data_IF_534511859470
#
_entry.id   IF_534511859470
#
_cell.length_a   1.000
_cell.length_b   1.000
_cell.length_c   1.000
_cell.angle_alpha   90.00
_cell.angle_beta   90.00
_cell.angle_gamma   90.00
#
_symmetry.space_group_name_H-M   'P 1'
#
loop_
_entity.id
_entity.type
_entity.pdbx_description
1 polymer ?
#
# COMPACT_ATOMS: atom_id res chain seq x y z
N UNK A 1 16.93 -14.74 10.75
CA UNK A 1 15.68 -14.37 10.42
C UNK A 1 14.64 -14.79 9.48
N UNK A 2 13.58 -14.50 9.35
CA UNK A 2 13.06 -14.25 8.13
C UNK A 2 12.59 -13.35 7.54
N UNK A 3 12.64 -13.57 6.07
CA UNK A 3 12.68 -12.17 5.28
C UNK A 3 12.08 -10.77 5.97
N UNK A 4 11.92 -9.67 5.60
CA UNK A 4 11.09 -8.60 6.32
C UNK A 4 9.87 -8.30 5.31
N UNK A 5 9.96 -8.92 3.82
CA UNK A 5 8.70 -8.75 3.09
C UNK A 5 8.60 -10.28 2.34
N UNK A 6 7.79 -10.51 2.76
CA UNK A 6 7.58 -12.12 1.88
C UNK A 6 6.77 -12.13 0.45
N UNK A 7 7.19 -13.05 -0.74
CA UNK A 7 6.76 -13.31 -1.81
C UNK A 7 6.08 -14.61 -2.15
N UNK A 8 4.95 -14.41 -2.70
CA UNK A 8 4.01 -15.56 -3.03
C UNK A 8 3.78 -15.46 -4.20
N UNK A 9 3.38 -16.43 -5.70
CA UNK A 9 2.67 -16.67 -6.32
C UNK A 9 1.82 -17.91 -6.26
N UNK A 10 0.33 -17.67 -6.95
CA UNK A 10 -0.46 -18.90 -6.84
C UNK A 10 -0.63 -19.61 -8.11
N UNK A 11 -1.18 -20.40 -8.62
CA UNK A 11 -1.76 -21.11 -9.69
C UNK A 11 -2.69 -20.41 -10.36
N UNK A 12 -3.38 -19.30 -10.12
CA UNK A 12 -4.30 -18.40 -10.43
C UNK A 12 -3.66 -17.38 -11.22
N UNK A 13 -2.32 -17.28 -10.98
CA UNK A 13 -1.55 -15.63 -10.71
C UNK A 13 -1.80 -14.77 -10.34
N UNK A 14 -2.30 -14.77 -8.53
CA UNK A 14 -1.65 -13.92 -7.91
C UNK A 14 -0.99 -13.38 -6.85
N UNK A 15 -0.02 -12.82 -7.23
CA UNK A 15 1.03 -12.39 -6.63
C UNK A 15 1.11 -11.91 -4.98
N UNK A 16 1.21 -12.54 -4.14
CA UNK A 16 1.16 -12.04 -2.44
C UNK A 16 2.55 -10.93 -2.20
N UNK A 17 2.65 -9.95 -2.28
CA UNK A 17 3.12 -9.22 -1.24
C UNK A 17 3.33 -8.95 0.21
N UNK A 18 3.45 -9.72 1.65
CA UNK A 18 3.22 -9.71 2.80
C UNK A 18 4.50 -8.96 3.45
N UNK A 19 4.08 -7.70 4.06
CA UNK A 19 5.25 -7.14 4.72
C UNK A 19 4.92 -7.95 6.46
N UNK A 20 6.09 -8.16 6.75
CA UNK A 20 6.50 -9.43 7.82
C UNK A 20 8.14 -8.49 8.75
N UNK A 21 7.45 -7.94 9.71
CA UNK A 21 7.76 -7.31 10.38
C UNK A 21 7.04 -6.73 11.66
N UNK A 22 6.12 -7.82 12.25
CA UNK A 22 5.16 -7.64 13.38
C UNK A 22 5.63 -6.92 14.32
N UNK A 23 6.58 -7.17 14.67
CA UNK A 23 7.01 -6.52 16.45
C UNK A 23 7.73 -5.20 15.40
N UNK A 24 7.25 -4.37 14.86
CA UNK A 24 7.64 -2.85 14.73
C UNK A 24 6.75 -2.77 13.54
N UNK A 25 5.41 -3.57 13.79
CA UNK A 25 4.22 -2.95 13.26
C UNK A 25 3.91 -2.92 11.51
N UNK A 26 4.88 -3.97 10.86
CA UNK A 26 5.31 -3.31 9.67
C UNK A 26 6.09 -2.34 9.05
N UNK A 27 6.53 -1.51 10.13
CA UNK A 27 7.26 -0.11 9.42
C UNK A 27 8.09 -0.65 8.39
N UNK A 28 8.62 0.32 7.13
CA UNK A 28 9.50 -0.17 6.40
C UNK A 28 10.49 0.69 6.32
N UNK A 29 11.79 -0.25 6.70
CA UNK A 29 12.74 0.24 6.72
C UNK A 29 13.28 -0.08 5.35
N UNK A 30 14.48 0.17 4.59
CA UNK A 30 15.22 0.35 3.90
C UNK A 30 15.70 -1.16 2.85
N UNK A 31 15.64 -2.35 3.73
CA UNK A 31 15.97 -3.76 3.57
C UNK A 31 14.14 -4.27 2.71
N UNK A 32 13.19 -3.32 3.40
CA UNK A 32 12.16 -3.66 2.81
C UNK A 32 11.45 -3.01 1.76
N UNK A 33 12.28 -1.68 1.22
CA UNK A 33 12.11 -1.03 0.09
C UNK A 33 12.95 -1.91 -0.85
N UNK A 34 13.90 -2.28 -0.42
CA UNK A 34 14.80 -3.38 -1.47
C UNK A 34 14.02 -4.23 -2.10
N UNK A 35 13.40 -5.19 -0.60
CA UNK A 35 12.34 -6.51 -1.41
C UNK A 35 11.16 -6.12 -2.12
N UNK A 36 10.27 -5.03 -1.69
CA UNK A 36 9.56 -4.14 -2.30
C UNK A 36 9.62 -4.27 -3.86
N UNK A 37 10.81 -3.43 -4.07
CA UNK A 37 11.37 -3.28 -5.23
C UNK A 37 11.55 -4.30 -6.40
N UNK A 38 12.23 -5.49 -5.73
CA UNK A 38 12.65 -6.50 -6.40
C UNK A 38 10.94 -7.96 -6.58
N UNK A 39 10.39 -7.59 -5.90
CA UNK A 39 8.90 -8.19 -5.86
C UNK A 39 7.69 -7.41 -6.85
N UNK A 40 8.04 -6.09 -7.28
CA UNK A 40 7.73 -5.08 -7.72
C UNK A 40 8.09 -6.00 -9.71
N UNK A 41 9.50 -5.55 -9.40
CA UNK A 41 10.36 -6.09 -10.67
C UNK A 41 9.39 -7.33 -11.51
N UNK A 42 9.52 -8.64 -10.49
CA UNK A 42 9.03 -9.88 -10.59
C UNK A 42 7.61 -9.52 -11.20
N UNK A 43 6.71 -8.77 -10.31
CA UNK A 43 4.84 -8.90 -10.56
C UNK A 43 4.86 -7.93 -12.10
N UNK A 44 5.50 -7.12 -12.80
CA UNK A 44 6.14 -6.56 -13.68
C UNK A 44 6.66 -7.57 -15.04
N UNK A 45 7.43 -8.29 -14.70
CA UNK A 45 8.36 -8.92 -16.00
C UNK A 45 7.79 -10.52 -16.17
N UNK A 46 7.18 -11.33 -15.01
CA UNK A 46 7.11 -12.41 -14.88
C UNK A 46 6.05 -12.44 -15.41
N UNK A 47 5.63 -13.37 -16.73
CA UNK A 47 3.70 -13.30 -17.77
C UNK A 47 3.31 -14.34 -15.96
N UNK A 48 1.78 -14.11 -16.80
CA UNK A 48 0.50 -14.72 -16.08
C UNK A 48 0.77 -14.19 -14.73
N UNK A 49 1.02 -12.94 -14.41
CA UNK A 49 0.52 -12.21 -13.22
C UNK A 49 -0.59 -11.68 -13.54
N UNK A 50 -1.47 -11.86 -12.38
CA UNK A 50 -3.06 -11.28 -13.22
C UNK A 50 -3.26 -9.90 -12.33
N UNK A 51 -2.68 -10.45 -10.47
CA UNK A 51 -3.20 -9.62 -9.72
C UNK A 51 -2.18 -9.63 -8.44
N UNK A 52 -1.88 -8.51 -7.60
CA UNK A 52 -1.14 -7.93 -6.89
C UNK A 52 -1.89 -8.08 -5.41
N UNK A 53 -1.60 -8.82 -4.49
CA UNK A 53 -1.87 -8.70 -3.22
C UNK A 53 -1.22 -8.05 -2.26
N UNK A 54 -2.01 -7.17 -1.22
CA UNK A 54 -0.81 -6.50 -0.08
C UNK A 54 -1.09 -6.94 0.96
N UNK A 55 -0.71 -7.34 2.07
CA UNK A 55 -1.19 -7.70 3.07
C UNK A 55 0.30 -7.60 4.10
N UNK A 56 -0.12 -7.50 5.20
CA UNK A 56 0.95 -7.33 6.62
C UNK A 56 0.56 -8.51 7.83
N UNK A 57 1.58 -8.80 8.46
CA UNK A 57 1.70 -9.79 9.45
C UNK A 57 1.27 -9.06 10.25
N UNK A 58 0.46 -9.88 11.61
CA UNK A 58 0.46 -9.74 12.90
C UNK A 58 -0.49 -8.28 13.45
N UNK A 59 -0.28 -7.36 14.11
CA UNK A 59 -1.22 -6.80 14.46
C UNK A 59 -1.92 -5.53 13.53
N UNK A 60 -1.19 -4.90 12.66
CA UNK A 60 -1.02 -4.20 11.72
C UNK A 60 -0.88 -4.18 10.24
N UNK A 61 -1.40 -3.91 9.38
CA UNK A 61 -0.68 -3.73 7.80
C UNK A 61 0.33 -2.81 8.20
N UNK A 62 0.84 -1.62 8.55
CA UNK A 62 2.06 -1.10 8.38
C UNK A 62 2.02 0.49 9.06
N UNK A 63 2.78 0.25 9.74
CA UNK A 63 3.05 1.83 10.72
C UNK A 63 3.77 3.23 9.97
N UNK A 64 3.94 2.68 9.08
CA UNK A 64 4.56 3.84 7.82
C UNK A 64 6.08 3.55 7.95
N UNK A 65 7.15 4.59 7.54
CA UNK A 65 8.49 4.21 7.10
C UNK A 65 9.23 3.92 8.80
N UNK A 66 10.27 3.10 8.84
CA UNK A 66 10.68 3.13 10.23
C UNK A 66 12.16 4.50 10.62
N UNK A 67 11.46 4.80 11.19
CA UNK A 67 11.88 6.44 11.94
C UNK A 67 13.31 6.02 12.56
N UNK A 68 13.70 4.89 12.98
CA UNK A 68 15.11 4.68 13.11
C UNK A 68 15.62 4.61 12.50
N UNK A 69 15.65 4.57 10.92
CA UNK A 69 16.65 5.50 9.60
C UNK A 69 16.95 6.48 9.56
N UNK A 70 15.95 7.35 9.98
CA UNK A 70 15.77 8.81 9.65
C UNK A 70 17.16 9.83 10.50
N UNK A 71 18.01 10.16 9.11
CA UNK A 71 18.98 10.82 9.33
C UNK A 71 20.27 10.13 9.00
N UNK A 72 20.10 8.60 8.42
CA UNK A 72 21.10 7.71 8.96
C UNK A 72 21.67 7.54 7.43
N UNK A 73 21.52 8.27 6.66
CA UNK A 73 21.87 8.40 5.20
C UNK A 73 23.60 9.41 5.18
N UNK A 74 24.44 9.01 4.15
CA UNK A 74 25.50 9.74 4.18
C UNK A 74 25.20 11.28 3.83
N UNK A 75 24.37 11.70 3.74
CA UNK A 75 24.04 12.56 2.84
C UNK A 75 22.16 13.14 2.55
N UNK A 76 21.64 14.54 2.49
CA UNK A 76 20.25 14.18 2.12
C UNK A 76 20.34 13.91 0.40
N UNK A 77 21.14 14.48 -0.09
CA UNK A 77 21.63 13.72 -1.71
C UNK A 77 21.11 12.16 -2.04
N UNK A 78 21.89 11.50 -1.20
CA UNK A 78 21.98 9.95 -1.48
C UNK A 78 21.01 9.28 -0.95
N UNK A 79 20.31 10.21 0.47
CA UNK A 79 18.86 9.82 0.43
C UNK A 79 17.84 9.86 -0.26
N UNK A 80 17.91 10.88 -0.97
CA UNK A 80 17.01 11.65 -2.60
C UNK A 80 17.35 10.42 -3.54
N UNK A 81 18.72 9.83 -4.30
CA UNK A 81 19.10 9.28 -5.13
C UNK A 81 18.90 7.66 -4.72
N UNK A 82 18.40 7.61 -3.46
CA UNK A 82 18.21 5.99 -3.42
C UNK A 82 17.25 5.96 -3.46
N UNK A 83 15.81 6.77 -2.72
CA UNK A 83 14.65 7.02 -3.15
C UNK A 83 14.25 7.11 -4.64
N UNK A 84 15.40 7.95 -5.34
CA UNK A 84 14.44 8.26 -6.43
C UNK A 84 15.14 6.67 -8.24
N UNK A 85 16.13 6.29 -7.66
CA UNK A 85 16.59 4.78 -8.51
C UNK A 85 15.84 3.24 -8.18
N UNK A 86 15.40 3.90 -6.93
CA UNK A 86 14.08 2.87 -6.82
C UNK A 86 13.14 3.18 -6.57
N UNK A 87 12.52 3.82 -7.24
CA UNK A 87 11.11 4.14 -6.42
C UNK A 87 9.85 3.37 -7.13
N UNK A 88 9.84 2.58 -5.80
CA UNK A 88 8.58 1.49 -5.44
C UNK A 88 7.66 1.58 -5.67
N UNK A 89 6.99 3.09 -5.27
CA UNK A 89 5.78 3.79 -5.55
C UNK A 89 5.09 3.71 -7.28
N UNK A 90 6.65 4.81 -8.00
CA UNK A 90 6.43 4.87 -9.38
C UNK A 90 6.23 3.13 -10.48
N UNK A 91 6.78 2.30 -9.59
CA UNK A 91 6.63 1.13 -9.82
C UNK A 91 5.86 0.42 -10.28
N UNK A 92 4.99 0.29 -8.83
CA UNK A 92 3.46 0.15 -8.17
C UNK A 92 2.66 0.86 -9.54
N UNK A 93 2.49 2.01 -9.28
CA UNK A 93 1.53 2.68 -10.25
C UNK A 93 1.64 1.86 -11.84
N UNK A 94 2.96 2.15 -11.99
CA UNK A 94 3.43 1.41 -13.49
C UNK A 94 2.79 -0.47 -14.11
N UNK A 95 2.44 -0.56 -13.31
CA UNK A 95 1.78 -2.19 -13.09
C UNK A 95 0.76 -2.21 -14.31
N UNK A 96 0.10 -3.63 -14.86
CA UNK A 96 -0.10 -3.92 -15.43
C UNK A 96 -1.48 -4.76 -15.07
N UNK A 97 -0.97 -5.35 -13.75
CA UNK A 97 -1.80 -6.56 -12.99
C UNK A 97 -2.63 -5.82 -12.04
N UNK A 98 -4.11 -6.16 -11.81
CA UNK A 98 -4.75 -5.60 -10.71
C UNK A 98 -3.98 -5.60 -9.34
N UNK A 99 -3.90 -4.25 -8.76
CA UNK A 99 -3.49 -4.27 -7.40
C UNK A 99 -4.89 -4.30 -5.97
N UNK A 100 -4.36 -4.94 -5.17
CA UNK A 100 -5.23 -5.28 -4.18
C UNK A 100 -4.80 -4.73 -2.80
N UNK A 101 -5.13 -4.15 -1.69
CA UNK A 101 -4.45 -3.30 -0.42
C UNK A 101 -5.82 -4.52 0.22
N UNK A 102 -5.07 -5.36 0.90
CA UNK A 102 -5.96 -6.04 2.54
C UNK A 102 -5.80 -5.15 3.40
N UNK A 103 -6.08 -4.27 4.51
CA UNK A 103 -5.48 -3.52 5.34
C UNK A 103 -6.47 -3.75 6.77
N UNK A 104 -5.69 -3.79 7.92
CA UNK A 104 -6.06 -4.03 9.03
C UNK A 104 -5.30 -3.36 10.39
N UNK A 105 -5.89 -3.07 11.72
CA UNK A 105 -5.15 -2.08 12.56
C UNK A 105 -4.20 -0.88 11.96
N UNK A 106 -3.29 -0.75 12.55
CA UNK A 106 -2.80 0.37 11.74
C UNK A 106 -1.96 0.69 10.30
N UNK A 107 -2.78 1.49 9.18
CA UNK A 107 -2.49 1.57 8.30
C UNK A 107 -1.66 3.57 7.81
N UNK A 108 -0.87 3.54 8.62
CA UNK A 108 0.17 4.80 8.55
C UNK A 108 1.62 5.61 7.81
N UNK A 109 1.16 6.81 7.04
CA UNK A 109 2.38 7.28 6.22
C UNK A 109 2.64 6.56 5.31
N UNK A 110 4.01 5.82 4.96
CA UNK A 110 3.97 4.90 3.60
C UNK A 110 3.25 3.52 4.03
N UNK A 111 2.88 3.29 5.08
CA UNK A 111 1.48 2.20 5.01
C UNK A 111 0.29 2.39 4.58
N UNK A 112 -0.03 3.74 4.68
CA UNK A 112 -1.15 4.11 3.98
C UNK A 112 -1.21 4.96 2.26
N UNK A 113 -0.16 5.20 2.01
CA UNK A 113 0.45 5.80 1.06
C UNK A 113 0.50 4.47 -0.07
N UNK A 114 1.28 3.47 0.31
CA UNK A 114 1.13 2.38 -0.40
C UNK A 114 0.09 1.81 -0.69
N UNK A 115 -1.27 1.56 -0.20
CA UNK A 115 -2.43 1.25 -0.22
C UNK A 115 -3.31 2.24 -1.37
N UNK A 116 -3.08 3.42 -1.30
CA UNK A 116 -3.76 4.90 -1.71
C UNK A 116 -2.81 4.51 -3.42
N UNK A 117 -1.46 3.57 -3.50
CA UNK A 117 -1.18 3.44 -5.00
C UNK A 117 -1.79 2.10 -5.42
N UNK A 118 -3.12 1.44 -4.44
CA UNK A 118 -3.44 0.37 -5.53
C UNK A 118 -4.74 0.30 -5.83
N UNK A 119 -5.43 -0.42 -6.96
CA UNK A 119 -6.57 -0.16 -7.64
C UNK A 119 -7.83 -0.34 -6.38
N UNK A 120 -7.38 -1.54 -5.67
CA UNK A 120 -8.34 -2.21 -4.62
C UNK A 120 -8.34 -1.47 -3.04
N UNK A 121 -8.63 -1.16 -2.19
CA UNK A 121 -8.21 -1.13 -0.64
C UNK A 121 -9.45 -1.54 -0.18
N UNK A 122 -9.33 -2.72 0.49
CA UNK A 122 -10.33 -3.57 1.85
C UNK A 122 -10.02 -3.60 3.12
N UNK A 123 -10.59 -3.21 3.98
CA UNK A 123 -10.02 -2.78 5.14
C UNK A 123 -11.09 -3.77 6.46
N UNK A 124 -10.31 -4.12 7.32
CA UNK A 124 -11.42 -4.43 8.75
C UNK A 124 -11.60 -2.76 9.14
N UNK A 125 -12.60 -3.05 9.47
CA UNK A 125 -13.66 -2.13 10.54
C UNK A 125 -12.86 -0.93 11.73
N UNK A 126 -12.88 -1.86 12.06
CA UNK A 126 -11.46 -1.09 13.34
C UNK A 126 -9.95 -0.63 12.97
N UNK A 127 -9.75 -0.93 11.60
CA UNK A 127 -8.99 -0.14 10.95
C UNK A 127 -8.56 1.11 11.15
N UNK A 128 -7.33 1.78 10.92
CA UNK A 128 -6.91 3.73 11.39
C UNK A 128 -6.14 3.96 10.19
N UNK A 129 -5.98 4.79 9.50
CA UNK A 129 -5.45 5.88 8.86
C UNK A 129 -5.13 6.90 9.17
N UNK A 130 -3.84 7.50 8.92
CA UNK A 130 -2.80 8.60 8.93
C UNK A 130 -2.18 8.91 8.21
N UNK A 131 -2.08 10.22 7.76
CA UNK A 131 -0.26 10.59 7.52
C UNK A 131 0.22 11.71 7.95
N UNK A 132 0.85 11.13 9.26
CA UNK A 132 1.49 11.61 10.45
C UNK A 132 2.98 12.41 10.02
N UNK A 133 3.24 12.75 9.17
CA UNK A 133 4.59 12.92 8.54
C UNK A 133 4.76 14.54 9.33
N UNK A 134 3.34 15.47 9.01
CA UNK A 134 4.05 16.78 9.53
C UNK A 134 4.20 16.84 11.25
N UNK A 135 3.73 15.84 11.56
CA UNK A 135 3.99 15.76 13.49
C UNK A 135 5.47 15.80 13.29
N UNK A 136 6.08 15.09 12.51
CA UNK A 136 7.45 15.46 12.84
C UNK A 136 8.36 15.97 11.86
N UNK A 137 7.95 16.66 11.51
CA UNK A 137 8.60 17.81 10.73
C UNK A 137 8.80 17.42 9.27
N UNK A 138 7.57 16.29 8.85
CA UNK A 138 8.11 15.87 7.38
C UNK A 138 6.93 15.91 6.27
N UNK A 139 6.74 15.72 5.06
CA UNK A 139 5.55 15.53 4.61
C UNK A 139 4.97 14.62 3.54
N UNK A 140 4.40 13.77 3.87
CA UNK A 140 4.28 12.61 3.16
C UNK A 140 4.70 12.07 1.48
N UNK A 141 5.62 11.55 1.71
CA UNK A 141 6.62 11.33 0.48
C UNK A 141 6.65 10.13 -0.08
N UNK A 142 5.88 9.06 -0.02
CA UNK A 142 5.68 7.80 -0.65
C UNK A 142 4.78 7.98 -1.84
N UNK A 143 3.85 9.07 -2.36
CA UNK A 143 3.19 9.62 -3.24
C UNK A 143 1.48 9.96 -2.51
N UNK A 144 1.86 10.00 -1.66
CA UNK A 144 0.56 10.52 -0.55
C UNK A 144 -0.24 11.75 -0.61
N UNK A 145 0.98 12.77 -1.25
CA UNK A 145 0.46 14.26 -1.33
C UNK A 145 0.16 14.65 -2.37
N UNK A 146 0.09 13.44 -3.55
CA UNK A 146 -0.31 12.99 -4.62
C UNK A 146 -1.86 11.83 -5.07
N UNK A 147 -1.39 10.64 -4.73
CA UNK A 147 -2.65 9.87 -4.41
C UNK A 147 -4.06 10.33 -3.46
N UNK A 148 -4.13 10.82 -2.34
CA UNK A 148 -4.91 11.11 -1.37
C UNK A 148 -5.79 12.16 -1.58
N UNK A 149 -4.89 13.43 -2.69
CA UNK A 149 -6.13 14.32 -3.12
C UNK A 149 -6.77 14.00 -4.60
N UNK A 150 -6.48 12.85 -4.76
CA UNK A 150 -6.74 12.02 -6.08
C UNK A 150 -7.91 11.13 -5.76
N UNK A 151 -7.87 10.36 -4.62
CA UNK A 151 -8.65 9.41 -4.18
C UNK A 151 -9.99 10.13 -3.46
N UNK A 152 -9.84 11.09 -2.26
CA UNK A 152 -10.43 11.57 -1.62
C UNK A 152 -10.91 13.55 -2.24
N UNK A 153 -12.32 14.14 -1.72
CA UNK A 153 -12.53 15.43 -1.67
C UNK A 153 -10.98 15.71 -1.04
N UNK A 154 -11.01 17.01 -1.77
CA UNK A 154 -9.85 18.47 -1.69
C UNK A 154 -9.69 18.59 -0.37
N UNK A 155 -10.71 18.79 0.35
CA UNK A 155 -10.66 19.33 1.80
C UNK A 155 -10.41 18.34 2.99
N UNK A 156 -11.17 16.98 2.69
CA UNK A 156 -10.67 15.65 3.17
C UNK A 156 -8.93 15.01 3.11
N UNK A 157 -8.36 15.82 1.62
CA UNK A 157 -7.02 15.45 2.05
C UNK A 157 -6.33 16.47 2.65
N UNK A 158 -6.90 17.72 2.86
CA UNK A 158 -5.63 18.84 3.04
C UNK A 158 -5.97 18.10 4.74
N UNK A 159 -7.37 18.07 5.08
CA UNK A 159 -7.35 17.88 6.46
C UNK A 159 -6.37 16.73 6.96
N UNK A 160 -6.23 15.65 6.42
CA UNK A 160 -5.76 14.30 6.69
C UNK A 160 -3.98 14.82 6.45
N UNK A 161 -3.85 15.31 5.65
CA UNK A 161 -2.50 15.65 5.36
C UNK A 161 -1.49 16.81 6.53
N UNK A 162 -2.64 18.09 6.45
CA UNK A 162 -2.12 19.10 7.43
C UNK A 162 -2.09 18.49 8.77
N UNK A 163 -3.18 18.01 9.21
CA UNK A 163 -3.74 17.37 10.98
C UNK A 163 -2.59 17.01 11.17
N UNK A 164 -2.33 15.58 10.77
CA UNK A 164 -1.66 14.34 10.71
C UNK A 164 -2.44 12.91 11.84
N UNK A 165 -3.61 13.83 12.06
CA UNK A 165 -4.26 13.04 12.74
C UNK A 165 -5.05 11.58 12.03
N UNK A 166 -5.33 10.69 12.68
CA UNK A 166 -5.93 9.66 12.35
C UNK A 166 -7.43 9.51 12.13
N UNK A 167 -7.73 8.85 10.91
CA UNK A 167 -9.36 8.40 10.81
C UNK A 167 -9.59 6.98 10.87
N UNK A 168 -11.13 6.49 11.02
CA UNK A 168 -11.36 5.98 11.39
C UNK A 168 -11.74 4.90 9.89
N UNK A 169 -12.34 3.83 9.92
CA UNK A 169 -12.51 3.32 8.84
C UNK A 169 -14.15 3.68 8.07
N UNK A 170 -14.70 4.07 9.19
CA UNK A 170 -16.33 4.08 8.74
C UNK A 170 -16.22 5.92 7.90
N UNK A 171 -15.30 6.73 8.44
CA UNK A 171 -15.02 7.54 8.19
C UNK A 171 -14.12 7.80 6.32
N UNK A 172 -12.72 6.47 6.40
CA UNK A 172 -12.13 6.47 5.24
C UNK A 172 -13.38 5.77 4.04
N UNK A 173 -14.09 4.96 4.12
CA UNK A 173 -15.07 4.12 4.04
C UNK A 173 -16.43 5.33 2.77
N UNK A 174 -16.61 6.52 3.70
CA UNK A 174 -17.50 7.72 3.40
C UNK A 174 -16.38 8.83 2.15
N UNK A 175 -15.63 8.95 2.61
CA UNK A 175 -14.58 9.70 1.71
C UNK A 175 -13.88 9.05 0.53
N UNK A 176 -14.40 7.94 0.11
CA UNK A 176 -13.87 6.88 -0.35
C UNK A 176 -12.43 6.44 -0.76
N UNK A 177 -11.91 6.85 0.57
CA UNK A 177 -10.44 6.25 1.19
C UNK A 177 -10.36 4.68 0.59
N UNK A 178 -11.26 3.74 1.29
CA UNK A 178 -11.15 3.01 0.82
C UNK A 178 -12.60 2.18 0.24
N UNK A 179 -12.49 1.15 -0.40
CA UNK A 179 -13.50 0.81 -0.92
C UNK A 179 -14.83 -0.15 0.08
N UNK A 180 -14.17 -1.23 0.84
CA UNK A 180 -15.25 -1.99 1.50
C UNK A 180 -14.35 -1.72 3.14
N UNK A 181 -15.27 -1.95 4.03
CA UNK A 181 -15.09 -2.30 5.63
C UNK A 181 -15.78 -3.24 5.88
N UNK A 182 -15.12 -4.16 6.38
CA UNK A 182 -15.74 -5.52 7.18
C UNK A 182 -15.25 -5.48 8.73
N UNK A 183 -16.16 -6.43 9.56
CA UNK A 183 -15.45 -7.19 10.06
C UNK A 183 -14.15 -7.47 10.61
N UNK A 184 -13.47 -7.32 11.36
CA UNK A 184 -11.79 -7.98 11.71
C UNK A 184 -11.58 -9.64 11.02
N UNK A 185 -13.00 -10.33 11.31
CA UNK A 185 -12.97 -11.30 11.70
C UNK A 185 -13.35 -12.24 10.30
N UNK A 186 -13.99 -11.06 9.02
CA UNK A 186 -14.22 -11.36 8.21
C UNK A 186 -14.04 -10.48 6.89
N UNK A 187 -12.01 -10.22 7.17
CA UNK A 187 -11.63 -9.76 5.80
C UNK A 187 -11.06 -10.53 5.09
N UNK A 188 -10.49 -11.45 5.91
CA UNK A 188 -10.24 -12.27 4.43
C UNK A 188 -11.43 -13.17 3.80
N UNK A 189 -12.20 -13.67 4.15
CA UNK A 189 -13.29 -13.84 3.52
C UNK A 189 -13.60 -12.99 2.35
N UNK A 190 -13.44 -11.42 2.72
CA UNK A 190 -14.10 -10.16 1.96
C UNK A 190 -13.33 -10.08 0.81
N UNK A 191 -11.84 -10.27 1.32
CA UNK A 191 -10.39 -10.03 0.16
C UNK A 191 -10.63 -10.82 -0.63
N UNK A 192 -10.64 -12.36 -0.36
CA UNK A 192 -10.98 -13.20 -1.71
C UNK A 192 -12.00 -13.66 -2.16
N UNK A 193 -13.22 -13.04 -1.68
CA UNK A 193 -14.39 -12.64 -2.79
C UNK A 193 -13.90 -11.71 -3.64
N UNK A 194 -13.31 -10.63 -3.38
CA UNK A 194 -13.23 -9.55 -4.34
C UNK A 194 -12.10 -9.97 -5.38
N UNK A 195 -11.21 -10.79 -4.88
CA UNK A 195 -9.77 -11.16 -6.10
C UNK A 195 -10.53 -12.47 -6.93
N UNK A 196 -11.82 -12.96 -6.13
CA UNK A 196 -12.44 -14.25 -6.95
C UNK A 196 -13.29 -13.65 -7.92
N UNK A 197 -13.80 -12.50 -8.03
CA UNK A 197 -14.47 -11.35 -8.87
C UNK A 197 -13.54 -11.41 -10.15
N UNK A 198 -12.63 -9.99 -9.41
CA UNK A 198 -11.70 -9.60 -10.57
C UNK A 198 -10.44 -10.82 -10.96
N UNK A 199 -10.33 -11.96 -11.02
CA UNK A 199 -9.92 -13.17 -11.54
C UNK A 199 -11.24 -13.63 -12.33
N UNK A 200 -12.54 -13.70 -12.43
CA UNK A 200 -13.39 -13.54 -13.63
C UNK A 200 -13.42 -12.95 -14.73
N UNK A 201 -12.72 -11.79 -14.28
CA UNK A 201 -12.51 -11.09 -15.51
C UNK A 201 -11.34 -11.87 -16.26
N UNK A 202 -11.82 -11.38 -17.68
CA UNK A 202 -10.68 -11.35 -19.12
C UNK A 202 -9.82 -10.78 -19.00
N UNK A 203 -8.20 -11.50 -18.88
CA UNK A 203 -7.07 -10.43 -17.97
C UNK A 203 -6.85 -9.31 -19.04
N UNK A 204 -6.62 -9.21 -20.56
CA UNK A 204 -6.71 -8.25 -21.50
C UNK A 204 -7.85 -6.78 -21.12
N UNK A 205 -8.90 -7.52 -20.78
CA UNK A 205 -10.11 -6.00 -20.44
C UNK A 205 -9.94 -5.67 -19.10
N UNK A 206 -9.41 -6.51 -18.10
CA UNK A 206 -8.65 -6.07 -16.70
C UNK A 206 -7.67 -5.02 -16.56
N UNK A 207 -6.34 -5.48 -17.68
CA UNK A 207 -5.20 -4.86 -17.30
C UNK A 207 -5.77 -3.21 -18.44
N UNK A 208 -6.56 -2.92 -19.46
CA UNK A 208 -6.77 -2.04 -19.92
C UNK A 208 -7.90 -1.47 -19.43
N UNK A 209 -8.96 -1.91 -18.50
CA UNK A 209 -9.45 -1.13 -17.64
C UNK A 209 -8.90 -0.40 -16.75
N UNK A 210 -7.43 -0.91 -15.73
CA UNK A 210 -6.90 -0.30 -14.97
C UNK A 210 -6.33 1.05 -15.54
N UNK A 211 -5.38 0.84 -16.81
CA UNK A 211 -4.87 1.62 -17.18
C UNK A 211 -5.89 2.99 -18.08
N UNK A 212 -7.00 2.65 -18.01
CA UNK A 212 -7.93 3.86 -18.49
C UNK A 212 -8.01 4.48 -17.14
N UNK A 213 -7.99 4.08 -15.67
CA UNK A 213 -8.28 5.04 -14.50
C UNK A 213 -6.99 4.82 -13.56
N UNK A 214 -6.28 4.72 -13.84
CA UNK A 214 -4.93 5.17 -13.11
C UNK A 214 -4.20 6.31 -13.81
N UNK A 215 -4.97 7.26 -12.48
CA UNK A 215 -4.35 8.79 -12.29
C UNK A 215 -2.64 8.92 -12.35
#
# INVERSE_FOLDING_TARGET
MPDPVLFEIDGRGVATITLNRPRQLNALNMECRDLLWTYLQACRDLPGIRLVLFRGEGPSFCAGADISEFGTAPSIMDSRRARHERDVWALLLSLSCITVARMHGYCYGAGLELPLCCDYRIAADDARFALPEVTLGYIPSACGTQTLPRTVPPGVAAHVILSGEPIDAAAALRWGLIGRAVPASALDAAVDEEIARLLSLGPAVATAGRRATVA
#
